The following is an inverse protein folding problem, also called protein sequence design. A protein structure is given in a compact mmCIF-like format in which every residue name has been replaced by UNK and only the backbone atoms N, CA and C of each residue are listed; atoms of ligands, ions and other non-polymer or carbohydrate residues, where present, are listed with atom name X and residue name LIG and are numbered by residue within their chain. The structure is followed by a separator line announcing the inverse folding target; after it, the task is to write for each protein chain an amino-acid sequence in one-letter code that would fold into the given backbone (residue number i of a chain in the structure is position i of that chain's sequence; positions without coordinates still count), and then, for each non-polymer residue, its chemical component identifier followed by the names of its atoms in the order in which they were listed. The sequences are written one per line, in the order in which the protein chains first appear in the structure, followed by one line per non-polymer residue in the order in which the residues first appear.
data_IF_213892645127
#
_entry.id   IF_213892645127
#
_cell.length_a   1.000
_cell.length_b   1.000
_cell.length_c   1.000
_cell.angle_alpha   90.00
_cell.angle_beta   90.00
_cell.angle_gamma   90.00
#
_symmetry.space_group_name_H-M   'P 1'
#
loop_
_entity.id
_entity.type
_entity.pdbx_description
1 polymer ?
#
# COMPACT_ATOMS: atom_id res chain seq x y z
N UNK A 1 11.57 8.18 17.42
CA UNK A 1 10.71 7.39 15.86
C UNK A 1 10.89 7.99 14.74
N UNK A 2 11.78 6.74 13.48
CA UNK A 2 11.79 7.71 12.20
C UNK A 2 12.43 8.78 11.96
N UNK A 3 13.19 9.34 12.78
CA UNK A 3 13.67 11.26 13.17
C UNK A 3 14.07 11.17 11.27
N UNK A 4 15.38 10.35 10.39
CA UNK A 4 15.66 10.17 9.19
C UNK A 4 14.84 10.94 8.03
N UNK A 5 13.60 10.53 7.97
CA UNK A 5 12.37 10.89 7.06
C UNK A 5 12.37 12.30 7.11
N UNK A 6 12.13 12.93 8.04
CA UNK A 6 11.38 14.32 8.67
C UNK A 6 12.76 15.13 8.51
N UNK A 7 14.47 14.34 8.51
CA UNK A 7 15.14 15.32 8.15
C UNK A 7 15.54 15.65 6.88
N UNK A 8 14.99 14.57 6.45
CA UNK A 8 15.29 14.87 4.78
C UNK A 8 14.03 15.52 3.86
N UNK A 9 13.01 16.31 4.35
CA UNK A 9 11.99 16.23 3.66
C UNK A 9 10.94 15.34 3.61
N UNK A 10 10.81 14.40 3.55
CA UNK A 10 10.13 12.78 3.19
C UNK A 10 8.67 12.92 3.68
N UNK A 11 8.80 13.54 5.20
CA UNK A 11 7.26 13.13 5.83
C UNK A 11 7.67 12.15 6.60
N UNK A 12 6.89 11.83 7.61
CA UNK A 12 6.82 10.50 8.48
C UNK A 12 5.98 9.75 7.79
N UNK A 13 6.53 8.46 7.62
CA UNK A 13 5.59 6.97 7.12
C UNK A 13 4.12 6.73 7.88
N UNK A 14 3.36 6.87 7.57
CA UNK A 14 2.11 6.93 8.20
C UNK A 14 2.14 5.56 9.13
N UNK A 15 1.27 5.36 10.42
CA UNK A 15 1.64 3.99 11.62
C UNK A 15 0.46 4.32 12.05
N UNK A 16 -0.81 3.10 11.93
CA UNK A 16 -1.40 2.88 12.47
C UNK A 16 -1.50 3.16 14.28
N UNK A 17 -2.32 3.58 15.11
CA UNK A 17 -1.66 3.57 16.11
C UNK A 17 -1.79 2.15 16.82
N UNK A 18 -2.27 1.16 16.49
CA UNK A 18 -1.62 -0.22 17.32
C UNK A 18 -0.82 -0.90 16.65
N UNK A 19 -0.21 -0.28 15.66
CA UNK A 19 1.36 -0.83 15.21
C UNK A 19 2.62 0.24 15.54
N UNK A 20 2.39 1.39 16.19
CA UNK A 20 2.67 2.33 16.95
C UNK A 20 4.31 1.91 17.48
N UNK A 21 3.95 0.88 18.49
CA UNK A 21 4.41 0.54 20.28
C UNK A 21 5.21 -0.44 19.35
N UNK A 22 5.12 -0.86 18.23
CA UNK A 22 5.94 -2.14 17.52
C UNK A 22 7.01 -2.39 16.50
N UNK A 23 7.23 -0.78 16.48
CA UNK A 23 8.16 0.00 15.13
C UNK A 23 9.28 -0.09 15.77
N UNK A 24 10.07 -1.21 14.98
CA UNK A 24 11.90 -1.28 15.14
C UNK A 24 12.11 -0.46 14.37
N UNK A 25 13.56 -0.10 14.46
CA UNK A 25 14.29 0.29 13.04
C UNK A 25 15.26 -0.89 12.92
N UNK A 26 15.12 -1.39 12.46
CA UNK A 26 16.25 -2.71 11.63
C UNK A 26 17.53 -2.37 10.67
N UNK A 27 17.74 -1.21 10.23
CA UNK A 27 18.94 -1.13 9.48
C UNK A 27 18.59 0.82 9.42
N UNK A 28 19.74 0.79 9.02
CA UNK A 28 19.83 2.63 8.67
C UNK A 28 18.87 2.60 7.34
N UNK A 29 17.95 3.47 7.68
CA UNK A 29 16.97 3.81 6.52
C UNK A 29 15.87 2.59 6.52
N UNK A 30 15.65 1.37 7.77
CA UNK A 30 14.60 0.86 7.26
C UNK A 30 13.82 0.20 8.68
N UNK A 31 12.44 0.39 8.66
CA UNK A 31 11.87 0.30 9.84
C UNK A 31 10.59 -0.40 9.41
N UNK A 32 10.05 -1.08 10.70
CA UNK A 32 9.04 -2.01 10.65
C UNK A 32 8.99 -3.03 11.82
N UNK A 33 7.44 -3.71 11.71
CA UNK A 33 6.94 -4.06 13.32
C UNK A 33 7.43 -5.44 13.05
N UNK A 34 8.05 -6.19 11.76
CA UNK A 34 8.18 -7.47 11.57
C UNK A 34 9.55 -7.65 11.04
N UNK A 35 10.56 -8.67 10.87
CA UNK A 35 11.39 -9.65 9.71
C UNK A 35 11.04 -8.42 8.53
N UNK A 36 11.93 -8.11 7.85
CA UNK A 36 11.92 -7.56 6.58
C UNK A 36 13.11 -7.88 5.30
N UNK A 37 12.97 -8.09 4.95
CA UNK A 37 14.29 -7.84 3.62
C UNK A 37 14.21 -6.48 2.64
N UNK A 38 14.78 -5.16 3.13
CA UNK A 38 14.56 -4.30 2.22
C UNK A 38 15.08 -4.69 0.54
N UNK A 39 15.74 -5.09 0.23
CA UNK A 39 16.19 -5.51 -1.01
C UNK A 39 14.99 -6.22 -1.86
N UNK A 40 14.17 -7.16 -1.05
CA UNK A 40 12.95 -7.81 -1.56
C UNK A 40 11.84 -6.53 -1.54
N UNK A 41 11.87 -5.96 -0.80
CA UNK A 41 10.76 -4.66 -0.96
C UNK A 41 11.19 -3.55 -1.78
N UNK A 42 12.44 -3.23 -1.95
CA UNK A 42 12.31 -2.48 -3.36
C UNK A 42 12.72 -3.57 -4.64
N UNK A 43 12.56 -4.41 -4.93
CA UNK A 43 12.17 -5.14 -6.71
C UNK A 43 11.27 -4.98 -6.97
N UNK A 44 10.12 -5.02 -5.77
CA UNK A 44 8.86 -4.61 -6.03
C UNK A 44 7.84 -5.06 -7.00
N UNK A 45 8.48 -6.32 -7.88
CA UNK A 45 7.58 -7.16 -8.69
C UNK A 45 7.21 -8.72 -7.65
N UNK A 46 8.16 -8.78 -6.93
CA UNK A 46 7.69 -10.21 -6.38
C UNK A 46 7.01 -10.24 -5.44
N UNK A 47 6.79 -9.66 -4.56
CA UNK A 47 6.34 -9.38 -2.89
C UNK A 47 5.74 -8.88 -2.90
N UNK A 48 4.56 -8.07 -3.44
CA UNK A 48 2.91 -7.57 -3.76
C UNK A 48 2.60 -9.03 -3.78
N UNK A 49 3.02 -10.22 -4.88
CA UNK A 49 2.43 -10.82 -5.63
C UNK A 49 2.61 -12.55 -4.38
N UNK A 50 3.93 -12.70 -3.97
CA UNK A 50 4.09 -13.57 -2.85
C UNK A 50 3.07 -13.27 -1.24
N UNK A 51 2.98 -11.87 -0.91
CA UNK A 51 2.15 -11.34 0.26
C UNK A 51 0.43 -11.77 -0.39
N UNK A 52 0.45 -11.53 -1.00
CA UNK A 52 -0.99 -12.18 -1.55
C UNK A 52 -0.81 -13.81 -2.12
N UNK A 53 0.06 -14.36 -2.13
CA UNK A 53 -0.09 -15.59 -1.91
C UNK A 53 -0.10 -16.38 -0.68
N UNK A 54 0.45 -15.47 -0.02
CA UNK A 54 0.56 -15.77 1.38
C UNK A 54 -0.60 -16.24 2.46
N UNK A 55 -1.81 -15.00 1.82
CA UNK A 55 -3.16 -15.21 2.52
C UNK A 55 -3.22 -14.28 3.66
N UNK A 56 -4.22 -14.15 4.22
CA UNK A 56 -4.10 -13.17 5.28
C UNK A 56 -3.45 -13.42 6.56
N UNK A 57 -2.45 -12.46 6.41
CA UNK A 57 -1.23 -12.42 7.58
C UNK A 57 -1.41 -11.67 8.69
N UNK A 58 -1.21 -11.24 9.79
CA UNK A 58 -0.70 -10.59 10.75
C UNK A 58 -0.71 -9.32 10.04
N UNK A 59 -1.27 -8.25 10.65
CA UNK A 59 -1.41 -6.69 10.76
C UNK A 59 0.21 -6.12 10.51
N UNK A 60 1.13 -5.56 9.44
CA UNK A 60 1.86 -5.15 9.64
C UNK A 60 2.32 -3.67 9.20
N UNK A 61 3.76 -3.20 9.35
CA UNK A 61 4.36 -2.04 8.87
C UNK A 61 5.51 -1.86 8.79
N UNK A 62 6.27 -1.76 7.25
CA UNK A 62 7.58 -1.77 6.86
C UNK A 62 7.72 -0.23 5.91
N UNK A 63 9.11 0.10 6.26
CA UNK A 63 9.33 0.97 5.12
C UNK A 63 10.91 1.13 5.15
N UNK A 64 11.35 1.43 4.14
CA UNK A 64 12.92 1.38 3.67
C UNK A 64 13.11 2.44 2.87
N UNK A 65 14.42 3.01 2.62
CA UNK A 65 15.29 3.20 1.38
C UNK A 65 16.04 2.39 0.89
N UNK A 66 15.79 1.77 0.03
CA UNK A 66 16.97 1.13 -1.19
C UNK A 66 16.72 0.91 -2.36
N UNK A 67 18.20 0.60 -3.04
CA UNK A 67 18.52 0.86 -4.39
C UNK A 67 19.89 -0.03 -4.45
N UNK A 68 20.22 0.19 -5.91
CA UNK A 68 21.01 -0.42 -6.50
C UNK A 68 22.18 0.27 -7.26
N UNK A 69 23.39 0.67 -7.10
CA UNK A 69 24.29 1.64 -7.39
C UNK A 69 23.84 3.18 -7.40
N UNK A 70 24.29 4.28 -7.93
CA UNK A 70 24.07 5.95 -7.72
C UNK A 70 22.81 6.06 -8.56
N UNK A 71 22.17 5.21 -9.21
CA UNK A 71 20.94 5.56 -10.07
C UNK A 71 19.65 4.94 -9.68
N UNK A 72 19.66 4.51 -8.84
CA UNK A 72 18.15 3.48 -8.62
C UNK A 72 17.69 3.53 -6.85
N UNK A 73 17.21 4.42 -6.56
CA UNK A 73 16.97 4.60 -5.04
C UNK A 73 15.46 4.92 -4.75
N UNK A 74 15.06 4.34 -3.81
CA UNK A 74 13.21 4.46 -3.61
C UNK A 74 12.86 4.18 -2.70
N UNK A 75 11.76 4.75 -1.60
CA UNK A 75 11.42 4.76 -0.81
C UNK A 75 10.31 4.00 -0.82
N UNK A 76 10.15 2.84 -0.48
CA UNK A 76 9.41 1.64 -0.48
C UNK A 76 8.51 1.43 1.06
N UNK A 77 7.42 0.89 0.89
CA UNK A 77 6.34 1.43 2.34
C UNK A 77 5.28 0.44 1.73
N UNK A 78 5.01 -0.99 2.65
CA UNK A 78 4.05 -1.63 2.96
C UNK A 78 3.07 -1.49 4.52
N UNK A 79 2.09 -1.98 4.05
CA UNK A 79 1.21 -1.92 5.19
C UNK A 79 0.04 -2.70 5.17
N UNK A 80 0.18 -3.99 5.86
CA UNK A 80 -1.07 -4.39 6.20
C UNK A 80 -1.51 -4.32 7.03
N UNK A 81 -2.65 -3.89 7.02
CA UNK A 81 -4.10 -3.66 7.96
C UNK A 81 -5.13 -3.90 7.57
N UNK A 82 -6.27 -4.91 8.84
CA UNK A 82 -7.37 -5.16 8.36
C UNK A 82 -7.43 -5.68 7.13
N UNK A 83 -8.41 -5.14 6.42
CA UNK A 83 -8.99 -5.41 5.01
C UNK A 83 -8.16 -4.83 3.57
N UNK A 84 -7.20 -4.29 4.24
CA UNK A 84 -6.07 -3.34 3.54
C UNK A 84 -4.80 -3.83 3.19
N UNK A 85 -4.26 -4.08 2.46
CA UNK A 85 -2.66 -4.42 2.02
C UNK A 85 -2.44 -3.26 1.14
N UNK A 86 -1.08 -2.55 1.37
CA UNK A 86 -0.59 -1.54 0.18
C UNK A 86 0.65 -2.07 0.18
N UNK A 87 1.38 -1.75 -0.86
CA UNK A 87 2.23 -1.61 -1.42
C UNK A 87 2.80 -0.61 -2.27
N UNK A 88 3.70 -0.07 -1.52
CA UNK A 88 3.78 1.64 -2.72
C UNK A 88 5.47 1.62 -2.78
N UNK A 89 5.42 2.14 -4.21
CA UNK A 89 7.22 2.67 -4.59
C UNK A 89 7.37 4.15 -4.64
N UNK A 90 8.22 5.20 -4.10
CA UNK A 90 8.51 6.04 -5.15
C UNK A 90 9.95 5.95 -5.16
N UNK A 91 10.30 6.67 -6.51
CA UNK A 91 11.63 7.18 -6.20
C UNK A 91 11.94 7.79 -5.97
N UNK A 92 13.62 8.37 -4.58
CA UNK A 92 14.44 9.53 -3.93
C UNK A 92 15.67 9.44 -3.62
N UNK A 93 16.76 9.79 -4.05
CA UNK A 93 17.74 10.11 -3.99
C UNK A 93 18.96 9.52 -4.70
N UNK A 94 17.90 9.39 -6.22
CA UNK A 94 18.79 9.01 -7.50
C UNK A 94 19.93 10.33 -7.90
N UNK A 95 21.08 10.32 -8.61
CA UNK A 95 21.71 11.24 -8.93
C UNK A 95 20.94 11.95 -10.19
N UNK A 96 20.18 11.24 -10.67
CA UNK A 96 19.58 12.26 -12.05
C UNK A 96 18.13 12.45 -11.53
N UNK A 97 17.48 12.46 -10.03
CA UNK A 97 15.85 12.74 -9.64
C UNK A 97 16.32 14.58 -8.97
N UNK A 98 15.42 15.18 -9.07
CA UNK A 98 14.90 16.31 -8.87
C UNK A 98 14.15 16.17 -7.64
N UNK A 99 15.31 15.58 -6.23
CA UNK A 99 15.37 15.83 -4.79
C UNK A 99 13.91 16.73 -3.97
N UNK A 100 13.54 18.11 -4.65
CA UNK A 100 12.32 18.79 -4.16
C UNK A 100 11.24 17.97 -4.70
N UNK A 101 11.17 17.63 -5.95
CA UNK A 101 10.06 16.85 -6.56
C UNK A 101 9.98 15.46 -5.90
N UNK A 102 11.13 14.78 -5.98
CA UNK A 102 10.78 13.14 -5.60
C UNK A 102 10.39 13.44 -3.74
N UNK A 103 10.96 14.25 -3.40
CA UNK A 103 10.37 14.38 -1.77
C UNK A 103 8.96 14.78 -1.53
N UNK A 104 8.24 15.52 -2.51
CA UNK A 104 6.77 15.75 -2.80
C UNK A 104 6.12 14.61 -3.32
N UNK A 105 6.64 14.07 -4.05
CA UNK A 105 5.85 12.33 -4.57
C UNK A 105 5.87 11.90 -3.33
N UNK A 106 7.22 11.16 -2.02
CA UNK A 106 7.39 10.62 -1.33
C UNK A 106 6.17 11.27 -0.27
N UNK A 107 6.04 12.66 0.13
CA UNK A 107 5.02 12.99 1.02
C UNK A 107 3.57 12.63 0.49
N UNK A 108 3.44 13.02 -0.67
CA UNK A 108 2.15 12.54 -1.58
C UNK A 108 1.59 11.25 -1.24
N UNK A 109 2.37 10.08 -1.42
CA UNK A 109 2.72 8.97 -1.32
C UNK A 109 1.76 8.44 0.25
N UNK A 110 2.87 9.32 1.42
CA UNK A 110 2.68 8.64 2.78
C UNK A 110 0.92 9.58 2.85
N UNK A 111 0.33 10.89 2.40
CA UNK A 111 -0.37 10.99 2.85
C UNK A 111 -1.96 10.59 2.44
N UNK A 112 -2.26 9.96 1.15
CA UNK A 112 -2.72 9.14 0.88
C UNK A 112 -2.29 7.88 1.32
N UNK A 113 -1.34 7.20 1.45
CA UNK A 113 -1.38 6.09 2.09
C UNK A 113 -2.26 5.72 3.82
N UNK A 114 -2.07 7.23 4.92
CA UNK A 114 -2.62 7.65 5.99
C UNK A 114 -4.39 7.69 5.78
N UNK A 115 -4.94 8.37 4.92
CA UNK A 115 -6.03 8.22 4.48
C UNK A 115 -6.48 7.21 3.85
N UNK A 116 -6.37 5.81 3.06
CA UNK A 116 -6.64 5.17 3.04
C UNK A 116 -6.27 3.47 4.43
N UNK A 117 -5.21 3.96 5.20
CA UNK A 117 -5.44 3.11 6.34
C UNK A 117 -6.47 3.73 7.20
N UNK A 118 -6.88 5.02 7.62
CA UNK A 118 -8.48 5.40 8.05
C UNK A 118 -9.45 4.78 7.80
N UNK A 119 -9.84 4.67 6.19
CA UNK A 119 -10.83 4.21 5.91
C UNK A 119 -10.95 2.52 5.79
N UNK A 120 -9.89 2.30 5.99
CA UNK A 120 -9.46 0.69 5.99
C UNK A 120 -9.66 -0.05 7.68
N UNK A 121 -9.57 1.30 8.48
CA UNK A 121 -9.53 1.09 9.86
C UNK A 121 -11.27 1.12 10.37
N UNK A 122 -11.87 2.07 9.65
CA UNK A 122 -13.17 2.67 9.12
C UNK A 122 -14.39 1.31 9.28
N UNK A 123 -13.74 0.64 8.21
CA UNK A 123 -14.49 -0.53 7.33
C UNK A 123 -14.17 -1.53 8.48
N UNK A 124 -13.38 -1.92 8.64
CA UNK A 124 -12.58 -3.15 9.56
C UNK A 124 -13.49 -2.97 10.90
N UNK A 125 -13.92 -1.62 11.60
CA UNK A 125 -14.60 -2.12 12.70
C UNK A 125 -16.33 -1.43 12.48
N UNK A 126 -16.64 -1.24 11.33
CA UNK A 126 -18.13 -1.28 10.65
C UNK A 126 -18.91 -2.87 10.62
N UNK A 127 -19.90 -2.56 11.51
CA UNK A 127 -20.64 -3.99 10.98
C UNK A 127 -21.05 -4.80 10.05
N UNK A 128 -20.41 -5.70 9.78
CA UNK A 128 -20.88 -6.75 8.25
C UNK A 128 -21.67 -8.17 8.82
N UNK A 129 -22.18 -8.47 7.95
CA UNK A 129 -22.64 -9.74 7.81
C UNK A 129 -21.83 -10.92 7.27
N UNK A 130 -20.09 -10.95 7.95
CA UNK A 130 -19.13 -11.49 7.80
C UNK A 130 -19.73 -12.83 8.53
N UNK A 131 -19.89 -13.80 7.37
CA UNK A 131 -20.88 -15.39 7.57
C UNK A 131 -19.33 -15.72 8.18
N UNK A 132 -20.24 -16.70 9.11
CA UNK A 132 -18.81 -17.53 10.20
C UNK A 132 -18.21 -18.11 9.34
N UNK A 133 -16.68 -18.08 9.22
CA UNK A 133 -15.93 -18.89 8.80
C UNK A 133 -15.65 -18.50 7.52
N UNK A 134 -15.73 -17.37 6.73
CA UNK A 134 -15.32 -16.94 5.22
C UNK A 134 -14.20 -15.98 5.93
N UNK A 135 -12.81 -15.91 4.81
CA UNK A 135 -12.02 -15.50 5.19
C UNK A 135 -11.73 -13.57 4.73
N UNK A 136 -11.59 -12.83 5.90
CA UNK A 136 -12.03 -11.33 5.42
C UNK A 136 -11.39 -10.92 3.94
N UNK A 137 -12.11 -10.35 2.97
CA UNK A 137 -11.90 -9.75 1.97
C UNK A 137 -10.52 -9.17 1.96
N UNK A 138 -9.78 -9.16 0.92
CA UNK A 138 -8.77 -7.90 1.25
C UNK A 138 -8.52 -7.10 -0.35
N UNK A 139 -8.32 -5.90 0.14
CA UNK A 139 -8.29 -4.72 -0.96
C UNK A 139 -6.66 -4.54 -0.84
N UNK A 140 -6.32 -5.10 -2.06
CA UNK A 140 -4.69 -5.24 -2.41
C UNK A 140 -4.16 -3.71 -3.30
N UNK A 141 -3.30 -3.40 -3.14
CA UNK A 141 -2.63 -2.20 -3.54
C UNK A 141 -1.18 -1.84 -4.01
N UNK A 142 -0.81 -2.28 -5.14
CA UNK A 142 0.22 -2.31 -5.13
C UNK A 142 0.52 -1.06 -6.67
N UNK A 143 1.51 -0.42 -6.10
CA UNK A 143 1.58 0.97 -6.85
C UNK A 143 3.22 1.38 -6.60
N UNK A 144 3.97 1.10 -7.93
CA UNK A 144 5.24 1.99 -8.18
C UNK A 144 5.26 3.10 -8.77
N UNK A 145 5.88 4.38 -8.53
CA UNK A 145 5.93 5.46 -9.33
C UNK A 145 7.00 5.22 -10.22
N UNK A 146 8.01 4.74 -9.44
CA UNK A 146 9.58 3.85 -10.09
C UNK A 146 9.49 3.50 -10.97
N UNK A 147 8.69 2.25 -10.97
CA UNK A 147 8.34 0.96 -11.95
C UNK A 147 7.09 0.99 -12.76
N UNK A 148 6.51 2.10 -12.77
CA UNK A 148 5.22 2.90 -13.63
C UNK A 148 4.60 1.05 -13.79
N UNK A 149 4.20 1.04 -12.39
CA UNK A 149 2.92 -0.59 -12.06
C UNK A 149 1.96 0.07 -11.08
N UNK A 150 0.88 -0.28 -11.74
CA UNK A 150 -0.20 0.14 -10.31
C UNK A 150 -1.14 -0.95 -10.64
N UNK A 151 -1.96 -1.85 -9.34
CA UNK A 151 -2.65 -2.57 -9.37
C UNK A 151 -3.54 -2.35 -8.22
N UNK A 152 -4.59 -2.32 -8.00
CA UNK A 152 -5.77 -2.38 -7.33
C UNK A 152 -7.15 -3.17 -7.64
N UNK A 153 -7.44 -3.50 -6.45
CA UNK A 153 -8.46 -4.63 -6.10
C UNK A 153 -8.75 -5.47 -5.38
N UNK A 154 -9.86 -5.95 -5.15
CA UNK A 154 -10.28 -6.72 -3.97
C UNK A 154 -9.75 -7.95 -4.31
N UNK A 155 -9.23 -9.02 -3.33
CA UNK A 155 -9.26 -10.69 -3.14
C UNK A 155 -10.01 -11.04 -2.51
N UNK A 156 -11.08 -12.11 -2.71
CA UNK A 156 -12.06 -12.48 -2.25
C UNK A 156 -11.22 -13.79 -1.53
N UNK A 157 -10.31 -14.35 -2.33
CA UNK A 157 -9.68 -15.70 -1.75
C UNK A 157 -8.38 -15.67 -2.02
N UNK A 158 -6.88 -16.11 -1.43
CA UNK A 158 -6.02 -16.43 -1.91
C UNK A 158 -5.69 -17.17 -3.14
N UNK A 159 -5.26 -16.64 -3.85
CA UNK A 159 -5.02 -17.25 -5.12
C UNK A 159 -4.38 -18.50 -5.40
N UNK A 160 -3.80 -19.32 -4.30
CA UNK A 160 -3.87 -20.62 -4.36
C UNK A 160 -1.77 -20.63 -4.45
N UNK A 161 -1.71 -20.26 -6.21
CA UNK A 161 -0.41 -20.48 -6.29
C UNK A 161 -0.28 -19.17 -7.34
N UNK A 162 1.10 -19.09 -7.39
CA UNK A 162 1.39 -17.66 -8.18
C UNK A 162 1.57 -17.63 -9.57
N UNK A 163 0.49 -18.98 -10.31
CA UNK A 163 0.26 -18.41 -11.58
C UNK A 163 -1.31 -17.62 -11.66
N UNK A 164 -2.32 -18.09 -10.77
CA UNK A 164 -3.29 -17.45 -10.09
C UNK A 164 -3.16 -15.87 -9.53
N UNK A 165 -1.85 -15.60 -8.89
CA UNK A 165 -1.83 -14.47 -8.22
C UNK A 165 -1.25 -13.23 -9.37
N UNK A 166 -0.40 -14.01 -10.30
CA UNK A 166 0.11 -12.94 -11.64
C UNK A 166 -0.98 -12.63 -12.29
N UNK A 167 -2.18 -13.88 -12.82
CA UNK A 167 -3.51 -13.51 -13.41
C UNK A 167 -4.07 -12.63 -12.69
N UNK A 168 -4.63 -12.29 -11.56
CA UNK A 168 -5.23 -11.63 -10.80
C UNK A 168 -4.61 -10.47 -10.80
N UNK A 169 -3.09 -9.55 -10.93
CA UNK A 169 -2.34 -8.73 -10.85
C UNK A 169 -2.85 -8.57 -12.32
N UNK A 170 -2.47 -8.53 -13.32
CA UNK A 170 -3.06 -8.92 -14.67
C UNK A 170 -4.05 -8.00 -15.25
N UNK A 171 -5.20 -8.73 -14.44
CA UNK A 171 -6.79 -8.60 -14.86
C UNK A 171 -7.31 -7.18 -13.72
N UNK A 172 -6.14 -6.82 -12.52
CA UNK A 172 -6.39 -5.74 -12.04
C UNK A 172 -5.80 -3.95 -11.91
N UNK A 173 -4.80 -4.30 -13.17
CA UNK A 173 -4.18 -3.51 -13.25
C UNK A 173 -4.65 -2.20 -13.53
N UNK A 174 -4.23 -0.79 -12.93
CA UNK A 174 -5.04 0.66 -13.20
C UNK A 174 -3.88 1.00 -14.43
N UNK A 175 -4.90 1.79 -15.12
CA UNK A 175 -3.98 2.18 -16.01
C UNK A 175 -3.71 3.62 -15.41
N UNK A 176 -2.72 3.53 -16.61
CA UNK A 176 -1.50 5.19 -16.83
C UNK A 176 -1.11 5.31 -18.05
N UNK A 177 -0.96 6.83 -17.91
CA UNK A 177 -1.21 6.68 -20.08
C UNK A 177 0.51 7.09 -20.54
N UNK A 178 0.84 6.74 -21.35
CA UNK A 178 2.18 6.63 -21.78
C UNK A 178 3.10 7.93 -21.42
N UNK A 179 4.34 7.65 -21.34
CA UNK A 179 5.21 8.66 -20.63
C UNK A 179 4.99 9.68 -22.07
N UNK A 180 5.18 11.26 -20.95
CA UNK A 180 4.88 12.44 -21.57
C UNK A 180 3.51 12.92 -22.17
N UNK A 181 2.56 12.03 -22.12
CA UNK A 181 1.36 12.38 -22.87
C UNK A 181 0.65 13.63 -21.72
N UNK A 182 0.94 14.20 -20.73
CA UNK A 182 0.57 15.19 -19.72
C UNK A 182 1.08 15.17 -18.42
N UNK A 183 1.24 16.28 -18.08
CA UNK A 183 1.77 16.83 -16.75
C UNK A 183 1.29 16.33 -15.55
N UNK A 184 -0.53 16.69 -16.07
CA UNK A 184 -1.78 16.03 -14.55
C UNK A 184 -1.78 14.79 -14.60
N UNK A 185 -0.65 13.97 -14.66
CA UNK A 185 -1.02 13.02 -14.77
C UNK A 185 -1.09 12.24 -12.94
N UNK A 186 -1.98 11.64 -12.52
CA UNK A 186 -1.99 11.33 -10.97
C UNK A 186 -0.36 10.35 -10.83
N UNK A 187 0.32 10.33 -10.11
CA UNK A 187 1.19 9.91 -9.64
C UNK A 187 1.10 8.00 -9.02
N UNK A 188 0.23 8.04 -8.80
CA UNK A 188 -0.57 6.87 -7.77
C UNK A 188 -2.18 6.65 -8.07
N UNK A 189 -2.48 6.06 -9.55
CA UNK A 189 -3.66 5.72 -9.78
C UNK A 189 -3.86 4.38 -8.89
N UNK A 190 -3.45 3.78 -8.51
CA UNK A 190 -3.83 2.35 -7.41
C UNK A 190 -4.21 2.82 -5.69
N UNK A 191 -3.52 3.83 -5.53
CA UNK A 191 -4.13 4.66 -4.44
C UNK A 191 -5.52 5.07 -4.87
N UNK A 192 -5.92 6.19 -5.72
CA UNK A 192 -6.91 6.72 -5.96
C UNK A 192 -7.70 5.62 -6.59
N UNK A 193 -7.40 4.14 -6.95
CA UNK A 193 -8.68 3.70 -7.09
C UNK A 193 -9.14 2.84 -6.34
N UNK A 194 -7.73 2.64 -4.83
CA UNK A 194 -8.14 1.95 -3.63
C UNK A 194 -9.42 3.02 -2.67
N UNK A 195 -8.77 4.34 -3.03
CA UNK A 195 -9.74 5.14 -2.20
C UNK A 195 -11.33 5.53 -2.36
N UNK A 196 -11.82 4.82 -3.59
CA UNK A 196 -12.84 4.80 -4.47
C UNK A 196 -13.72 3.49 -3.79
N UNK A 197 -12.56 2.68 -3.88
CA UNK A 197 -12.88 1.44 -3.52
C UNK A 197 -13.44 0.82 -2.25
N UNK A 198 -12.91 1.88 -1.30
CA UNK A 198 -13.13 1.29 0.26
C UNK A 198 -14.38 2.30 0.41
N UNK A 199 -14.03 3.74 0.12
CA UNK A 199 -16.17 4.16 -0.03
C UNK A 199 -16.88 3.68 -0.80
N UNK A 200 -16.98 2.96 -1.62
CA UNK A 200 -17.90 1.88 -1.96
C UNK A 200 -18.16 0.73 -0.97
N UNK A 201 -17.62 0.31 -0.36
CA UNK A 201 -17.86 -0.90 0.48
C UNK A 201 -18.52 -0.39 1.73
N UNK A 202 -17.61 0.97 2.27
CA UNK A 202 -18.41 1.56 3.80
C UNK A 202 -19.19 2.09 3.77
N UNK A 203 -19.62 2.95 2.16
CA UNK A 203 -21.47 3.12 1.84
C UNK A 203 -21.97 1.74 1.84
N UNK A 204 -22.20 0.43 1.41
CA UNK A 204 -22.68 -0.49 0.94
C UNK A 204 -22.71 -1.43 2.53
N UNK A 205 -21.85 -1.56 3.23
CA UNK A 205 -22.02 -1.35 4.98
C UNK A 205 -23.03 -1.20 5.49
N UNK A 206 -22.96 0.53 5.33
CA UNK A 206 -24.18 1.41 6.34
C UNK A 206 -25.84 1.31 5.69
N UNK A 207 -25.57 1.11 4.43
CA UNK A 207 -26.97 0.97 4.29
C UNK A 207 -27.57 -0.45 4.70
N UNK A 208 -26.58 -1.88 4.53
CA UNK A 208 -27.23 -3.17 5.37
C UNK A 208 -27.41 -2.96 6.35
N UNK A 209 -26.55 -2.64 7.62
CA UNK A 209 -26.76 -2.16 8.85
C UNK A 209 -28.60 -1.36 9.08
N UNK A 210 -29.04 -0.28 8.10
CA UNK A 210 -29.83 0.24 8.36
C UNK A 210 -31.24 -0.71 8.08
N UNK A 211 -31.35 -1.22 7.46
CA UNK A 211 -32.36 -2.03 6.40
C UNK A 211 -32.62 -3.25 7.82
N UNK A 212 -31.46 -3.67 8.17
CA UNK A 212 -31.74 -4.68 9.49
C UNK A 212 -31.90 -4.02 10.90
N UNK A 213 -32.19 -2.70 11.22
CA UNK A 213 -32.49 -2.36 12.46
C UNK A 213 -34.36 -2.16 12.11
N UNK A 214 -35.25 -2.01 11.21
CA UNK A 214 -36.14 -1.90 10.64
C UNK A 214 -37.11 -3.25 10.18
N UNK A 215 -36.68 -4.12 10.83
CA UNK A 215 -37.30 -5.02 10.63
C UNK A 215 -37.23 -5.99 11.97
#
# INVERSE_FOLDING_TARGET
MMRIFEQTGLGVPPVPDELRGEVRQLRPWAFATRGIDPMAMYMFDRHPVDEAVAGPGEDYMAVCHAGQGTNSYAVTYHLVFGPLALFVQTGWGGAYMDSVRTAAQVREQFSRCAELAERAARLRDAPGDDAPGRAPRRLIVADSALRRTAHCGWLDEAPGDQVAAQEWFRAHRCPRPARGEDEEEDPFPGLTEAARLLDVALTTRTRTSRTAQTT
#
